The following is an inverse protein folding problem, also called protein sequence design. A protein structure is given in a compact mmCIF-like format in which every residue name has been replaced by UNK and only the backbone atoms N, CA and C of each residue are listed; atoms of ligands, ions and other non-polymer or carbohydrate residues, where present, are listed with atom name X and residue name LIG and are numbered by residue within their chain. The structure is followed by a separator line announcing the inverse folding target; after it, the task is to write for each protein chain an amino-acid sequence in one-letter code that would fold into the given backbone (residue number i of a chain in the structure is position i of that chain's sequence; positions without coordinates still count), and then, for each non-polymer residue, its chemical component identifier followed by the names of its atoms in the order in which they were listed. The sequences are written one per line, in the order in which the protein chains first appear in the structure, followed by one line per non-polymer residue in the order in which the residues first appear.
data_IF_143909474077
#
_entry.id   IF_143909474077
#
_cell.length_a   1.000
_cell.length_b   1.000
_cell.length_c   1.000
_cell.angle_alpha   90.00
_cell.angle_beta   90.00
_cell.angle_gamma   90.00
#
_symmetry.space_group_name_H-M   'P 1'
#
loop_
_entity.id
_entity.type
_entity.pdbx_description
1 polymer ?
#
# COMPACT_ATOMS: atom_id res chain seq x y z
N UNK A 1 10.22 -10.05 -28.66
CA UNK A 1 10.10 -9.20 -27.80
C UNK A 1 8.88 -9.14 -27.11
N UNK A 2 8.88 -9.76 -25.96
CA UNK A 2 7.13 -9.69 -25.44
C UNK A 2 7.74 -8.48 -24.11
N UNK A 3 6.21 -7.28 -23.89
CA UNK A 3 6.44 -6.67 -23.37
C UNK A 3 5.45 -6.72 -22.08
N UNK A 4 6.49 -7.31 -21.16
CA UNK A 4 6.17 -7.42 -19.70
C UNK A 4 5.23 -6.21 -19.41
N UNK A 5 3.59 -6.15 -19.33
CA UNK A 5 2.93 -5.66 -19.09
C UNK A 5 3.28 -5.70 -17.63
N UNK A 6 3.12 -4.26 -17.02
CA UNK A 6 3.40 -3.91 -15.34
C UNK A 6 1.82 -4.33 -15.12
N UNK A 7 1.43 -5.44 -14.41
CA UNK A 7 -0.04 -5.51 -13.74
C UNK A 7 -0.07 -4.42 -13.21
N UNK A 8 -0.30 -3.05 -13.39
CA UNK A 8 -1.08 -2.53 -12.41
C UNK A 8 -2.16 -2.93 -11.68
N UNK A 9 -2.54 -2.70 -10.49
CA UNK A 9 -3.35 -3.37 -10.22
C UNK A 9 -3.45 -1.98 -9.23
N UNK A 10 -5.08 -1.29 -9.64
CA UNK A 10 -5.06 0.00 -8.23
C UNK A 10 -6.39 -0.21 -8.00
N UNK A 11 -6.76 -0.65 -6.59
CA UNK A 11 -8.10 -0.87 -5.98
C UNK A 11 -8.89 0.33 -5.18
N UNK A 12 -9.69 1.23 -5.07
CA UNK A 12 -10.08 1.50 -4.36
C UNK A 12 -11.21 0.88 -3.36
N UNK A 13 -10.89 0.80 -2.29
CA UNK A 13 -11.54 0.26 -0.60
C UNK A 13 -12.32 1.43 -0.29
N UNK A 14 -13.41 1.48 0.29
CA UNK A 14 -14.13 2.25 1.34
C UNK A 14 -14.35 1.47 2.38
N UNK A 15 -13.81 1.88 3.71
CA UNK A 15 -13.82 1.04 4.57
C UNK A 15 -15.00 1.90 5.59
N UNK A 16 -15.98 1.27 6.39
CA UNK A 16 -15.86 2.48 7.46
C UNK A 16 -15.55 2.31 8.86
N UNK A 17 -15.03 3.50 8.93
CA UNK A 17 -14.40 3.40 10.36
C UNK A 17 -15.63 3.21 11.54
N UNK A 18 -14.95 1.70 12.57
CA UNK A 18 -15.81 1.77 13.34
C UNK A 18 -15.84 3.10 14.55
N UNK A 19 -17.52 3.51 15.26
CA UNK A 19 -17.92 4.44 16.28
C UNK A 19 -17.40 3.49 17.39
N UNK A 20 -16.26 4.31 18.23
CA UNK A 20 -16.03 3.70 19.69
C UNK A 20 -17.51 3.20 20.35
N UNK A 21 -17.98 1.72 20.18
CA UNK A 21 -17.95 1.02 21.38
C UNK A 21 -20.15 0.76 20.32
N UNK A 22 -19.52 -0.80 19.36
CA UNK A 22 -20.53 -1.19 19.95
C UNK A 22 -20.31 -2.54 18.86
N UNK A 23 -20.18 -3.81 19.40
CA UNK A 23 -19.91 -5.06 19.01
C UNK A 23 -20.57 -5.15 17.97
N UNK A 24 -20.65 -5.57 16.38
CA UNK A 24 -21.35 -5.92 15.63
C UNK A 24 -20.64 -6.46 14.67
N UNK A 25 -20.65 -7.71 14.33
CA UNK A 25 -19.71 -8.48 13.01
C UNK A 25 -19.89 -7.44 11.82
N UNK A 26 -19.07 -7.01 10.77
CA UNK A 26 -19.28 -6.74 9.55
C UNK A 26 -19.42 -7.11 8.85
N UNK A 27 -20.38 -7.27 7.85
CA UNK A 27 -20.33 -8.36 6.70
C UNK A 27 -19.20 -7.77 5.51
N UNK A 28 -18.81 -8.17 4.74
CA UNK A 28 -18.04 -7.73 3.37
C UNK A 28 -18.67 -7.87 2.45
N UNK A 29 -19.80 -6.94 1.52
CA UNK A 29 -20.49 -7.26 0.60
C UNK A 29 -18.89 -7.61 -0.45
N UNK A 30 -19.00 -8.62 -0.91
CA UNK A 30 -17.45 -8.56 -2.04
C UNK A 30 -18.49 -8.75 -3.60
N UNK A 31 -18.49 -7.68 -4.04
CA UNK A 31 -18.82 -7.68 -5.70
C UNK A 31 -17.71 -6.39 -6.48
N UNK A 32 -16.63 -7.01 -6.09
CA UNK A 32 -15.44 -6.37 -7.04
C UNK A 32 -15.52 -6.36 -8.45
N UNK A 33 -16.31 -5.69 -9.53
CA UNK A 33 -15.55 -5.80 -10.93
C UNK A 33 -14.75 -5.01 -11.15
N UNK A 34 -13.10 -5.51 -12.28
CA UNK A 34 -12.59 -4.94 -12.31
C UNK A 34 -12.52 -4.00 -13.26
N UNK A 35 -11.96 -2.77 -13.06
CA UNK A 35 -12.42 -1.81 -14.28
C UNK A 35 -10.94 -1.30 -14.87
N UNK A 36 -11.01 -1.54 -16.35
CA UNK A 36 -9.84 -1.62 -16.74
C UNK A 36 -9.64 -0.70 -17.18
N UNK A 37 -8.08 0.28 -16.99
CA UNK A 37 -8.10 1.86 -17.22
C UNK A 37 -7.75 2.57 -18.69
N UNK A 38 -9.16 1.84 -19.60
CA UNK A 38 -8.88 2.57 -21.04
C UNK A 38 -10.25 3.30 -21.47
N UNK A 39 -11.46 2.79 -20.71
CA UNK A 39 -13.19 3.45 -20.94
C UNK A 39 -13.84 3.95 -19.73
N UNK A 40 -12.87 5.75 -19.88
CA UNK A 40 -14.27 6.50 -18.92
C UNK A 40 -14.83 7.15 -19.73
N UNK A 41 -16.03 5.97 -20.31
CA UNK A 41 -17.34 6.79 -21.21
C UNK A 41 -18.14 6.43 -20.34
N UNK A 42 -19.19 6.98 -19.33
CA UNK A 42 -20.38 7.36 -18.68
C UNK A 42 -20.96 6.01 -18.26
N UNK A 43 -20.95 5.76 -17.23
CA UNK A 43 -22.20 5.27 -16.52
C UNK A 43 -22.82 6.24 -15.95
N UNK A 44 -24.05 5.79 -15.76
CA UNK A 44 -25.60 6.97 -15.88
C UNK A 44 -25.57 6.42 -14.43
N UNK A 45 -25.52 7.76 -13.69
CA UNK A 45 -26.06 7.97 -12.27
C UNK A 45 -27.65 8.43 -12.72
N UNK A 46 -28.39 7.03 -12.07
CA UNK A 46 -30.08 6.89 -11.89
C UNK A 46 -29.94 6.72 -10.26
N UNK A 47 -30.12 7.75 -9.88
CA UNK A 47 -30.03 7.69 -8.26
C UNK A 47 -30.27 8.89 -7.22
N UNK A 48 -31.83 9.52 -7.55
CA UNK A 48 -32.58 10.54 -6.45
C UNK A 48 -31.99 11.74 -6.45
N UNK A 49 -32.26 12.69 -6.88
CA UNK A 49 -32.53 14.07 -6.89
C UNK A 49 -32.92 14.64 -5.13
N UNK A 50 -31.94 14.84 -4.47
CA UNK A 50 -32.37 15.65 -2.80
C UNK A 50 -31.84 16.87 -3.26
N UNK A 51 -32.65 18.21 -3.05
CA UNK A 51 -32.22 19.05 -2.38
C UNK A 51 -31.14 19.68 -1.48
N UNK A 52 -29.96 20.12 -1.17
CA UNK A 52 -29.42 20.53 -0.46
C UNK A 52 -29.28 21.59 -0.08
N UNK A 53 -30.07 22.05 1.09
CA UNK A 53 -30.00 23.13 2.19
C UNK A 53 -29.23 22.56 3.27
N UNK A 54 -27.95 23.48 3.22
CA UNK A 54 -27.41 23.22 4.62
C UNK A 54 -26.19 21.86 4.45
N UNK A 55 -25.34 21.95 5.63
CA UNK A 55 -24.38 21.01 5.38
C UNK A 55 -25.06 19.55 6.29
N UNK A 56 -24.72 18.50 5.89
CA UNK A 56 -25.12 17.26 6.30
C UNK A 56 -23.50 16.33 6.19
N UNK A 57 -22.78 15.92 7.92
CA UNK A 57 -21.55 15.38 7.89
C UNK A 57 -22.26 13.78 7.54
N UNK A 58 -21.80 13.20 5.84
CA UNK A 58 -22.17 12.03 5.80
C UNK A 58 -21.24 10.78 6.70
N UNK A 59 -21.49 9.52 6.78
CA UNK A 59 -21.26 8.58 7.29
C UNK A 59 -19.66 8.79 7.23
N UNK A 60 -18.66 8.39 8.59
CA UNK A 60 -17.06 8.43 8.61
C UNK A 60 -16.57 7.06 7.73
N UNK A 61 -16.91 7.08 6.43
CA UNK A 61 -16.30 6.76 5.37
C UNK A 61 -14.31 6.87 5.15
N UNK A 62 -13.45 5.79 5.55
CA UNK A 62 -12.45 5.94 5.25
C UNK A 62 -11.76 5.49 3.60
N UNK A 63 -11.55 6.37 2.61
CA UNK A 63 -11.26 6.27 1.11
C UNK A 63 -10.02 5.39 1.35
N UNK A 64 -9.83 4.30 0.69
CA UNK A 64 -8.18 3.68 0.68
C UNK A 64 -7.80 3.35 -0.78
N UNK A 65 -7.00 4.51 -1.07
CA UNK A 65 -6.18 4.00 -2.30
C UNK A 65 -4.88 2.99 -2.44
N UNK A 66 -5.46 2.00 -3.00
CA UNK A 66 -4.14 0.12 -3.02
C UNK A 66 -3.47 0.72 -4.42
N UNK A 67 -2.58 0.33 -4.77
CA UNK A 67 -1.51 0.19 -5.77
C UNK A 67 -0.59 -0.93 -5.43
N UNK A 68 0.13 -1.18 -6.33
CA UNK A 68 1.39 -2.40 -5.72
C UNK A 68 1.93 -2.64 -7.42
N UNK A 69 3.36 -2.77 -7.33
CA UNK A 69 4.15 -3.70 -8.34
C UNK A 69 4.02 -2.25 -9.25
N UNK A 70 4.58 -1.19 -9.08
CA UNK A 70 4.69 -0.30 -9.80
C UNK A 70 6.08 -0.46 -10.46
N UNK A 71 7.00 -1.35 -10.24
CA UNK A 71 8.04 -1.51 -10.72
C UNK A 71 9.10 -0.37 -11.50
N UNK A 72 9.65 0.82 -10.64
CA UNK A 72 9.56 2.05 -10.90
C UNK A 72 9.12 2.59 -12.45
N UNK A 73 7.98 2.38 -12.43
CA UNK A 73 7.13 3.05 -13.30
C UNK A 73 5.87 3.75 -12.18
N UNK A 74 6.07 4.22 -11.08
CA UNK A 74 4.95 5.24 -9.78
C UNK A 74 4.65 6.33 -10.30
N UNK A 75 5.79 6.79 -11.39
CA UNK A 75 5.68 8.46 -12.26
C UNK A 75 4.25 7.90 -13.31
N UNK A 76 3.97 6.86 -14.09
CA UNK A 76 3.13 6.14 -14.91
C UNK A 76 1.91 6.14 -14.22
N UNK A 77 1.71 6.12 -13.02
CA UNK A 77 -0.01 5.92 -12.11
C UNK A 77 -1.01 6.88 -12.65
N UNK A 78 -0.57 7.88 -13.35
CA UNK A 78 -1.13 9.19 -13.88
C UNK A 78 -2.00 9.86 -12.89
N UNK A 79 -3.55 10.71 -13.38
CA UNK A 79 -4.35 10.85 -12.48
C UNK A 79 -4.90 9.83 -11.70
N UNK A 80 -4.14 9.58 -9.84
CA UNK A 80 -5.05 8.91 -9.51
C UNK A 80 -5.84 9.17 -8.29
N UNK A 81 -6.87 8.86 -7.92
CA UNK A 81 -7.93 9.11 -8.03
C UNK A 81 -8.22 9.60 -6.11
N UNK A 82 -9.15 10.79 -5.45
CA UNK A 82 -8.75 11.21 -3.74
C UNK A 82 -9.19 9.99 -3.21
N UNK A 83 -8.28 10.06 -2.04
CA UNK A 83 -8.22 8.67 -1.30
C UNK A 83 -7.71 9.39 -0.08
N UNK A 84 -8.42 9.28 1.03
CA UNK A 84 -7.35 9.43 2.27
C UNK A 84 -6.12 8.77 3.19
N UNK A 85 -6.34 7.53 2.56
CA UNK A 85 -5.31 6.55 2.89
C UNK A 85 -4.17 6.03 1.40
N UNK A 86 -3.07 6.40 0.92
CA UNK A 86 -2.73 5.40 0.11
C UNK A 86 -1.78 4.56 0.63
N UNK A 87 -1.84 2.97 0.05
CA UNK A 87 -1.06 1.85 0.23
C UNK A 87 -0.86 0.98 -0.91
N UNK A 88 1.19 0.87 -1.02
CA UNK A 88 1.68 0.53 -1.58
C UNK A 88 2.22 -0.86 -1.12
N UNK A 89 1.69 -2.33 -1.69
CA UNK A 89 2.16 -3.47 -1.13
C UNK A 89 3.12 -3.68 -1.89
N UNK A 90 4.41 -3.13 -1.82
CA UNK A 90 5.28 -3.41 -2.31
C UNK A 90 5.88 -3.78 -3.48
N UNK A 91 6.83 -3.92 -4.28
CA UNK A 91 7.49 -3.87 -5.85
C UNK A 91 7.58 -2.55 -6.30
N UNK A 92 7.81 -2.08 -5.57
CA UNK A 92 8.24 -0.34 -5.62
C UNK A 92 9.28 -0.21 -6.58
N UNK A 93 10.54 -0.80 -7.08
CA UNK A 93 11.70 -0.94 -7.53
C UNK A 93 11.40 -2.59 -8.89
N UNK A 94 12.39 -2.00 -9.92
CA UNK A 94 12.77 -3.54 -10.64
C UNK A 94 13.83 -3.88 -9.59
N UNK A 95 14.82 -3.18 -9.33
CA UNK A 95 15.92 -3.71 -8.58
C UNK A 95 16.62 -3.78 -7.19
N UNK A 96 15.70 -2.51 -6.84
CA UNK A 96 16.01 -2.20 -5.54
C UNK A 96 17.03 -1.28 -5.28
N UNK A 97 17.77 -0.52 -5.96
CA UNK A 97 18.94 0.06 -6.22
C UNK A 97 18.66 1.35 -5.23
N UNK A 98 19.47 1.70 -4.72
CA UNK A 98 19.30 3.29 -4.07
C UNK A 98 18.72 4.20 -4.91
N UNK A 99 19.12 4.50 -6.20
CA UNK A 99 18.72 5.43 -7.44
C UNK A 99 16.85 5.07 -7.60
N UNK A 100 16.56 3.97 -7.60
CA UNK A 100 14.91 3.47 -7.86
C UNK A 100 13.99 3.51 -6.35
N UNK A 101 14.55 3.32 -5.39
CA UNK A 101 13.89 3.30 -4.05
C UNK A 101 13.51 5.52 -3.46
N UNK A 102 14.97 5.55 -4.28
CA UNK A 102 15.24 7.09 -4.02
C UNK A 102 14.24 7.97 -4.80
N UNK A 103 14.21 7.74 -6.38
CA UNK A 103 12.88 8.23 -6.91
C UNK A 103 11.59 7.87 -6.67
N UNK A 104 11.78 6.75 -6.10
CA UNK A 104 9.96 6.42 -5.53
C UNK A 104 9.72 7.28 -4.14
N UNK A 105 10.53 7.23 -3.27
CA UNK A 105 10.42 8.21 -2.13
C UNK A 105 10.26 9.66 -2.38
N UNK A 106 11.06 10.55 -3.35
CA UNK A 106 10.55 11.45 -3.98
C UNK A 106 9.08 11.86 -4.61
N UNK A 107 9.00 10.77 -5.62
CA UNK A 107 7.28 10.36 -6.27
C UNK A 107 6.51 10.40 -4.59
N UNK A 108 6.99 9.70 -3.52
CA UNK A 108 5.99 10.35 -2.39
C UNK A 108 5.88 11.17 -1.58
N UNK A 109 6.79 11.87 -1.75
CA UNK A 109 7.10 13.31 -0.99
C UNK A 109 5.80 14.45 -2.18
N UNK A 110 6.14 14.27 -3.25
CA UNK A 110 4.96 14.92 -3.93
C UNK A 110 3.52 14.35 -3.85
N UNK A 111 3.10 13.20 -3.34
CA UNK A 111 1.73 13.18 -3.23
C UNK A 111 1.30 13.35 -1.36
N UNK A 112 2.26 13.99 -0.74
CA UNK A 112 1.95 13.99 0.91
C UNK A 112 0.87 15.43 1.31
N UNK A 113 0.57 16.23 0.26
CA UNK A 113 -0.22 17.10 0.54
C UNK A 113 -1.56 16.59 -0.47
N UNK A 114 -1.72 15.30 -1.22
CA UNK A 114 -3.29 14.36 -1.53
C UNK A 114 -3.78 14.09 -0.68
N UNK A 115 -3.01 12.89 0.17
CA UNK A 115 -3.27 11.61 0.83
C UNK A 115 -3.14 11.47 2.63
N UNK A 116 -4.10 11.99 3.78
CA UNK A 116 -3.43 12.18 4.68
C UNK A 116 -2.56 11.03 5.38
N UNK A 117 -2.34 10.03 4.60
CA UNK A 117 -1.54 8.64 5.14
C UNK A 117 -1.10 8.08 4.07
N UNK A 118 0.32 7.43 4.31
CA UNK A 118 1.04 7.06 3.02
C UNK A 118 1.84 5.81 3.84
N UNK A 119 0.99 4.32 3.44
CA UNK A 119 2.01 2.91 4.04
C UNK A 119 2.52 2.58 2.98
N UNK A 120 3.62 2.36 2.83
CA UNK A 120 4.19 1.03 2.14
C UNK A 120 4.70 0.09 2.99
N UNK A 121 4.63 -1.46 2.16
CA UNK A 121 5.48 -2.11 2.40
C UNK A 121 6.30 -2.47 1.17
N UNK A 122 7.34 -3.39 1.36
CA UNK A 122 8.30 -3.63 0.57
C UNK A 122 8.02 -5.15 0.08
N UNK A 123 8.73 -5.45 -1.32
CA UNK A 123 8.13 -6.76 -1.76
C UNK A 123 9.79 -6.83 -2.11
N UNK A 124 9.37 -8.71 -3.12
CA UNK A 124 11.07 -9.00 -3.17
C UNK A 124 11.80 -8.14 -4.21
N UNK A 125 11.25 -7.80 -5.25
CA UNK A 125 12.36 -7.02 -6.05
C UNK A 125 12.71 -5.73 -5.60
N UNK A 126 12.38 -4.79 -4.19
CA UNK A 126 12.96 -4.11 -3.60
C UNK A 126 14.39 -4.24 -3.18
N UNK A 127 14.73 -5.60 -3.09
CA UNK A 127 15.78 -6.44 -1.99
C UNK A 127 16.99 -6.68 -3.03
N UNK A 128 16.60 -6.79 -4.31
CA UNK A 128 17.33 -7.62 -5.27
C UNK A 128 19.15 -6.73 -5.17
N UNK A 129 18.94 -6.06 -5.54
CA UNK A 129 20.51 -4.83 -4.93
C UNK A 129 20.85 -5.26 -3.54
N UNK A 130 20.20 -5.45 -2.72
CA UNK A 130 20.07 -5.65 -1.31
C UNK A 130 21.05 -6.96 -1.33
N UNK A 131 20.43 -8.32 -1.51
CA UNK A 131 20.67 -9.60 -1.79
C UNK A 131 22.03 -9.84 -2.29
N UNK A 132 22.42 -9.20 -3.86
CA UNK A 132 23.72 -9.06 -4.60
C UNK A 132 24.51 -8.84 -3.73
N UNK A 133 24.56 -7.30 -2.94
CA UNK A 133 25.72 -6.45 -1.97
C UNK A 133 25.74 -7.49 -0.80
N UNK A 134 25.11 -8.08 -0.36
CA UNK A 134 24.91 -8.95 1.05
C UNK A 134 26.09 -10.08 0.44
N UNK A 135 25.53 -10.84 -0.69
CA UNK A 135 25.84 -12.24 -0.81
C UNK A 135 27.87 -12.21 -1.66
N UNK A 136 27.24 -10.88 -1.66
CA UNK A 136 29.09 -10.28 -2.07
C UNK A 136 29.75 -9.64 -1.08
N UNK A 137 29.61 -9.34 0.56
CA UNK A 137 29.77 -8.76 1.18
C UNK A 137 30.33 -7.70 1.40
N UNK A 138 29.59 -6.85 0.61
CA UNK A 138 29.56 -5.61 0.13
C UNK A 138 28.74 -4.81 1.36
N UNK A 139 28.19 -5.48 2.04
CA UNK A 139 27.27 -4.82 3.36
C UNK A 139 27.04 -6.51 4.23
N UNK A 140 26.83 -5.87 5.60
CA UNK A 140 27.19 -6.71 6.64
C UNK A 140 25.64 -7.40 6.68
N UNK A 141 25.07 -8.43 7.24
CA UNK A 141 23.76 -9.11 7.44
C UNK A 141 23.01 -8.48 8.80
N UNK A 142 23.36 -7.75 9.83
CA UNK A 142 23.31 -6.60 10.63
C UNK A 142 22.73 -5.49 10.03
N UNK A 143 22.99 -4.95 9.40
CA UNK A 143 22.99 -4.10 8.27
C UNK A 143 21.18 -4.18 7.71
N UNK A 144 21.32 -5.18 7.05
CA UNK A 144 20.24 -5.79 6.14
C UNK A 144 18.90 -6.18 7.14
N UNK A 145 19.27 -6.76 8.31
CA UNK A 145 18.14 -7.46 9.21
C UNK A 145 17.59 -6.13 10.38
N UNK A 146 17.97 -4.68 9.92
CA UNK A 146 17.81 -3.89 10.66
C UNK A 146 16.27 -3.46 10.45
N UNK A 147 14.98 -3.72 11.26
CA UNK A 147 13.84 -3.77 11.01
C UNK A 147 13.63 -1.87 10.35
N UNK A 148 14.51 -0.87 10.22
CA UNK A 148 14.43 0.19 9.67
C UNK A 148 15.41 0.42 8.14
N UNK A 149 15.81 -0.55 7.81
CA UNK A 149 16.54 -1.00 7.00
C UNK A 149 16.10 -0.09 5.94
N UNK A 150 14.27 -0.36 5.19
CA UNK A 150 13.48 0.04 4.24
C UNK A 150 13.19 0.97 4.82
N UNK A 151 12.55 1.65 6.02
CA UNK A 151 12.65 2.74 6.44
C UNK A 151 13.21 3.84 6.20
N UNK A 152 14.58 3.94 6.30
CA UNK A 152 15.41 4.69 6.30
C UNK A 152 15.75 5.15 4.56
N UNK A 153 15.17 4.16 3.73
CA UNK A 153 14.88 4.73 2.44
C UNK A 153 13.85 5.64 1.58
N UNK A 154 13.05 4.70 2.46
CA UNK A 154 11.07 5.69 2.27
C UNK A 154 11.32 6.53 3.58
N UNK A 155 11.73 7.66 3.21
CA UNK A 155 11.33 8.57 4.56
C UNK A 155 10.02 9.61 4.00
N UNK A 156 9.33 9.48 3.01
CA UNK A 156 8.26 10.29 3.18
C UNK A 156 6.91 9.29 2.72
N UNK A 157 7.03 8.41 3.24
CA UNK A 157 5.83 7.53 3.89
C UNK A 157 6.10 7.05 4.90
N UNK A 158 5.02 5.79 5.78
CA UNK A 158 5.30 4.86 6.63
C UNK A 158 5.16 3.59 6.63
N UNK A 159 6.90 2.74 6.54
CA UNK A 159 6.82 1.86 6.00
C UNK A 159 6.49 0.59 7.20
N UNK A 160 5.68 -0.54 6.59
CA UNK A 160 5.06 -1.44 7.50
C UNK A 160 5.89 -2.44 7.14
N UNK A 161 6.79 -2.86 8.30
CA UNK A 161 7.53 -4.17 8.56
C UNK A 161 7.23 -5.15 9.53
N UNK A 162 6.52 -6.11 9.63
CA UNK A 162 5.75 -6.56 10.45
C UNK A 162 5.13 -5.21 11.62
N UNK A 163 4.42 -4.45 11.72
CA UNK A 163 4.62 -3.57 11.96
C UNK A 163 2.36 -2.93 11.93
N UNK A 164 2.30 -2.87 12.85
CA UNK A 164 0.48 -2.21 13.14
C UNK A 164 0.81 -0.62 12.99
N UNK A 165 -0.04 -0.06 12.19
CA UNK A 165 -0.24 1.20 11.86
C UNK A 165 -1.96 1.52 12.39
N UNK A 166 -2.16 2.43 13.39
CA UNK A 166 -3.52 3.00 13.65
C UNK A 166 -3.72 4.44 12.76
N UNK A 167 -4.60 4.28 11.78
CA UNK A 167 -5.16 5.81 11.50
C UNK A 167 -6.02 5.38 10.62
N UNK A 168 -6.74 7.12 11.16
CA UNK A 168 -8.44 6.74 11.16
C UNK A 168 -9.22 6.16 11.54
N UNK A 169 -9.06 5.97 12.57
CA UNK A 169 -9.46 4.64 13.34
C UNK A 169 -9.42 3.45 12.90
N UNK A 170 -8.55 3.00 11.66
CA UNK A 170 -8.61 1.69 11.51
C UNK A 170 -6.92 0.98 11.55
N UNK A 171 -6.87 -0.02 12.36
CA UNK A 171 -6.11 -0.90 12.29
C UNK A 171 -5.23 -1.70 11.27
N UNK A 172 -4.31 -1.28 10.62
CA UNK A 172 -3.79 -1.70 9.38
C UNK A 172 -2.12 -2.10 9.74
N UNK A 173 -2.06 -3.83 9.71
CA UNK A 173 -1.19 -4.46 9.84
C UNK A 173 -0.47 -4.65 8.18
N UNK A 174 1.35 -4.49 8.44
CA UNK A 174 1.84 -4.87 7.08
C UNK A 174 3.01 -5.87 7.41
N UNK A 175 2.65 -6.89 6.38
CA UNK A 175 4.45 -7.47 6.57
C UNK A 175 4.30 -7.80 5.12
N UNK A 176 5.73 -6.70 4.79
CA UNK A 176 6.44 -6.50 3.55
C UNK A 176 7.69 -8.03 3.21
N UNK A 177 7.96 -8.02 2.28
CA UNK A 177 9.00 -8.89 1.80
C UNK A 177 10.52 -8.67 2.75
N UNK A 178 11.02 -9.36 2.79
CA UNK A 178 12.52 -9.05 3.74
C UNK A 178 13.68 -9.97 3.64
N UNK A 179 14.43 -9.45 2.80
CA UNK A 179 16.24 -10.34 3.00
C UNK A 179 15.86 -11.30 4.26
N UNK A 180 16.08 -12.29 4.19
CA UNK A 180 16.49 -13.69 5.34
C UNK A 180 15.75 -13.11 6.69
N UNK A 181 14.31 -13.12 6.84
CA UNK A 181 13.06 -12.69 7.73
C UNK A 181 11.97 -14.37 7.67
N UNK A 182 12.24 -15.00 8.11
CA UNK A 182 11.04 -16.05 8.18
C UNK A 182 11.92 -17.54 7.21
N UNK A 183 10.70 -18.28 7.16
CA UNK A 183 11.14 -19.77 6.65
C UNK A 183 10.55 -19.99 5.62
N UNK A 184 9.59 -19.19 4.95
CA UNK A 184 8.64 -19.03 3.47
C UNK A 184 9.46 -18.19 2.63
N UNK A 185 9.03 -18.10 1.15
CA UNK A 185 9.51 -17.39 0.06
C UNK A 185 9.40 -15.84 0.67
N UNK A 186 8.35 -15.78 1.07
CA UNK A 186 8.12 -14.36 1.38
C UNK A 186 8.61 -13.60 2.69
N UNK A 187 8.96 -14.78 3.40
CA UNK A 187 9.18 -14.08 4.95
C UNK A 187 8.39 -13.51 5.96
N UNK A 188 7.07 -13.94 5.36
CA UNK A 188 5.96 -13.41 6.16
C UNK A 188 5.66 -14.35 7.22
N UNK A 189 5.69 -13.91 8.48
CA UNK A 189 4.88 -14.90 9.67
C UNK A 189 3.80 -14.31 9.80
N UNK A 190 2.57 -14.82 9.40
CA UNK A 190 0.75 -15.09 9.58
C UNK A 190 0.63 -15.36 11.20
N UNK A 191 1.66 -15.89 12.04
CA UNK A 191 1.29 -15.79 13.21
C UNK A 191 1.79 -14.44 13.86
N UNK A 192 2.68 -13.58 13.13
CA UNK A 192 2.67 -12.28 14.14
C UNK A 192 1.58 -11.14 13.98
N UNK A 193 0.28 -11.34 13.21
CA UNK A 193 -0.76 -10.92 13.01
C UNK A 193 -1.50 -10.66 14.80
N UNK A 194 -1.64 -9.18 14.81
CA UNK A 194 -2.30 -8.96 16.06
C UNK A 194 -3.85 -9.56 15.68
N UNK A 195 -4.28 -9.85 16.95
CA UNK A 195 -5.84 -9.62 17.24
C UNK A 195 -6.83 -8.81 16.92
N UNK A 196 -7.71 -8.19 16.07
CA UNK A 196 -8.72 -7.36 15.93
C UNK A 196 -7.96 -6.27 14.93
N UNK A 197 -7.07 -6.81 13.81
CA UNK A 197 -6.58 -5.86 12.62
C UNK A 197 -8.14 -5.80 11.41
N UNK A 198 -7.69 -4.88 10.66
CA UNK A 198 -9.02 -4.50 10.08
C UNK A 198 -8.93 -5.00 8.86
N UNK A 199 -7.07 -4.39 8.62
CA UNK A 199 -6.40 -4.71 6.79
C UNK A 199 -5.22 -5.16 7.04
N UNK A 200 -4.93 -6.29 6.79
CA UNK A 200 -4.02 -6.93 6.53
C UNK A 200 -3.09 -6.54 4.74
N UNK A 201 -1.91 -6.06 5.53
CA UNK A 201 -1.42 -6.26 3.42
C UNK A 201 0.10 -6.67 3.64
N UNK A 202 -0.09 -7.17 2.82
CA UNK A 202 1.41 -8.24 2.35
C UNK A 202 1.64 -8.44 0.78
N UNK A 203 2.97 -9.14 1.07
CA UNK A 203 3.63 -9.50 -0.42
C UNK A 203 4.25 -10.67 -0.66
N UNK A 204 3.44 -11.18 -1.81
CA UNK A 204 3.85 -12.73 -1.61
C UNK A 204 4.77 -13.01 -3.62
#
# INVERSE_FOLDING_TARGET
MALLRASLIAFLLAVRAAADGANGTAAIDSKTEPINATSATKASTAGLKVKRGGQEQGPDVVRILHISDTHSLHRSTGNMPDADILIHSGDVAKVGSESELGDFNDWLGSLKGKYKHILVISGNHDFWDTNWRLNRGHISNDVVQDPAYFQYRITNARVLNHDLAEVMGLKIWGAGWHARRGDSRSGNNYADIPEGVDIVVTHE
#
